data_IF_532836704741
#
_entry.id   IF_532836704741
#
_cell.length_a   1.000
_cell.length_b   1.000
_cell.length_c   1.000
_cell.angle_alpha   90.00
_cell.angle_beta   90.00
_cell.angle_gamma   90.00
#
_symmetry.space_group_name_H-M   'P 1'
#
loop_
_entity.id
_entity.type
_entity.pdbx_description
1 polymer ?
#
# COMPACT_ATOMS: atom_id res chain seq x y z
N UNK A 1 -11.79 14.14 -21.83
CA UNK A 1 -12.73 12.96 -21.79
C UNK A 1 -13.74 12.88 -20.95
N UNK A 2 -14.40 13.92 -20.30
CA UNK A 2 -14.68 14.21 -19.27
C UNK A 2 -15.22 12.71 -18.28
N UNK A 3 -15.58 12.84 -16.67
CA UNK A 3 -16.08 11.73 -15.89
C UNK A 3 -18.02 12.45 -16.06
N UNK A 4 -18.28 11.18 -16.56
CA UNK A 4 -19.68 10.69 -16.03
C UNK A 4 -20.01 9.81 -15.84
N UNK A 5 -20.89 10.49 -14.80
CA UNK A 5 -21.75 9.05 -13.87
C UNK A 5 -22.92 8.93 -13.88
N UNK A 6 -23.29 7.90 -14.47
CA UNK A 6 -24.48 7.71 -14.20
C UNK A 6 -25.95 7.49 -13.57
N UNK A 7 -24.89 7.73 -12.18
CA UNK A 7 -25.48 7.49 -10.83
C UNK A 7 -25.94 8.89 -10.52
N UNK A 8 -27.20 9.66 -10.67
CA UNK A 8 -27.71 10.83 -10.31
C UNK A 8 -27.50 11.09 -8.87
N UNK A 9 -27.40 10.00 -8.01
CA UNK A 9 -26.80 10.75 -6.34
C UNK A 9 -25.48 10.81 -6.31
N UNK A 10 -24.59 10.83 -7.16
CA UNK A 10 -23.20 10.99 -7.21
C UNK A 10 -23.10 12.38 -8.02
N UNK A 11 -23.42 12.40 -8.91
CA UNK A 11 -23.31 13.52 -9.65
C UNK A 11 -23.95 15.02 -8.60
N UNK A 12 -25.40 14.75 -8.56
CA UNK A 12 -25.33 15.88 -7.53
C UNK A 12 -24.45 16.29 -6.14
N UNK A 13 -23.60 15.23 -5.70
CA UNK A 13 -22.24 15.14 -4.71
C UNK A 13 -21.05 15.99 -5.01
N UNK A 14 -21.13 15.75 -6.55
CA UNK A 14 -19.96 16.36 -7.48
C UNK A 14 -20.24 17.73 -7.67
N UNK A 15 -21.34 17.86 -8.59
CA UNK A 15 -21.65 19.35 -8.44
C UNK A 15 -22.07 20.41 -7.32
N UNK A 16 -22.53 19.72 -6.24
CA UNK A 16 -22.41 20.40 -4.91
C UNK A 16 -21.08 20.87 -4.11
N UNK A 17 -20.10 19.64 -4.11
CA UNK A 17 -18.85 19.88 -4.15
C UNK A 17 -17.85 21.03 -5.18
N UNK A 18 -18.16 20.19 -6.52
CA UNK A 18 -17.63 21.77 -7.38
C UNK A 18 -18.11 23.10 -7.30
N UNK A 19 -19.21 23.25 -6.42
CA UNK A 19 -19.80 24.56 -6.06
C UNK A 19 -19.09 25.09 -5.08
N UNK A 20 -19.05 24.15 -4.04
CA UNK A 20 -18.53 25.04 -2.54
C UNK A 20 -16.52 24.78 -2.78
N UNK A 21 -16.03 24.25 -4.03
CA UNK A 21 -14.70 24.52 -4.36
C UNK A 21 -14.91 25.95 -5.11
N UNK A 22 -15.48 26.63 -5.85
CA UNK A 22 -15.51 27.43 -7.00
C UNK A 22 -14.86 26.38 -8.49
N UNK A 23 -14.71 24.98 -7.88
CA UNK A 23 -13.94 24.49 -9.48
C UNK A 23 -15.33 24.03 -10.23
N UNK A 24 -14.81 23.97 -11.69
CA UNK A 24 -15.38 22.10 -12.04
C UNK A 24 -15.09 21.20 -11.58
N UNK A 25 -16.34 20.26 -12.16
CA UNK A 25 -16.98 18.94 -11.66
C UNK A 25 -15.75 18.40 -11.60
N UNK A 26 -14.74 18.11 -12.85
CA UNK A 26 -13.99 17.15 -12.72
C UNK A 26 -12.82 17.68 -11.77
N UNK A 27 -12.13 18.51 -11.78
CA UNK A 27 -11.16 19.41 -10.92
C UNK A 27 -11.49 18.72 -9.34
N UNK A 28 -12.94 19.46 -8.84
CA UNK A 28 -13.13 18.92 -7.97
C UNK A 28 -13.36 17.92 -7.19
N UNK A 29 -13.58 16.74 -8.28
CA UNK A 29 -13.45 15.20 -8.04
C UNK A 29 -11.85 15.07 -7.75
N UNK A 30 -10.97 14.98 -9.16
CA UNK A 30 -9.59 15.54 -8.80
C UNK A 30 -8.91 15.52 -7.40
N UNK A 31 -9.20 16.47 -6.93
CA UNK A 31 -8.92 17.43 -5.66
C UNK A 31 -9.38 16.40 -4.82
N UNK A 32 -10.37 16.18 -4.42
CA UNK A 32 -11.06 15.52 -2.97
C UNK A 32 -10.42 13.92 -3.51
N UNK A 33 -9.84 13.32 -4.24
CA UNK A 33 -9.39 11.65 -4.59
C UNK A 33 -7.95 12.20 -4.24
N UNK A 34 -7.41 13.41 -4.60
CA UNK A 34 -6.06 13.14 -4.24
C UNK A 34 -5.72 13.77 -2.32
N UNK A 35 -6.93 14.43 -2.28
CA UNK A 35 -6.92 14.46 -0.62
C UNK A 35 -7.02 13.31 -0.12
N UNK A 36 -8.16 12.08 -0.50
CA UNK A 36 -8.10 10.91 0.46
C UNK A 36 -7.10 10.26 0.23
N UNK A 37 -6.78 10.07 -1.01
CA UNK A 37 -5.24 9.29 -1.22
C UNK A 37 -4.00 9.67 -0.54
N UNK A 38 -3.92 11.18 -0.11
CA UNK A 38 -2.83 11.53 0.90
C UNK A 38 -2.93 11.40 2.32
N UNK A 39 -4.53 11.02 2.17
CA UNK A 39 -4.90 11.13 4.18
C UNK A 39 -4.30 9.08 4.27
N UNK A 40 -4.62 8.52 3.33
CA UNK A 40 -4.68 6.87 3.29
C UNK A 40 -3.02 6.88 3.20
N UNK A 41 -2.46 7.08 2.89
CA UNK A 41 -1.23 7.42 2.41
C UNK A 41 -0.18 7.65 3.96
N UNK A 42 -0.87 9.03 4.25
CA UNK A 42 -0.42 9.27 5.25
C UNK A 42 -0.83 8.21 6.86
N UNK A 43 -2.02 7.54 6.83
CA UNK A 43 -2.07 6.07 7.60
C UNK A 43 -1.75 4.92 7.51
N UNK A 44 -1.01 5.16 6.23
CA UNK A 44 -0.16 3.76 5.91
C UNK A 44 0.91 3.68 6.14
N UNK A 45 1.72 5.33 6.19
CA UNK A 45 3.57 5.36 6.76
C UNK A 45 3.62 5.78 7.96
N UNK A 46 2.18 5.76 9.08
CA UNK A 46 2.87 5.89 10.78
C UNK A 46 3.68 4.45 11.01
N UNK A 47 4.12 5.25 11.82
CA UNK A 47 5.19 4.38 12.77
C UNK A 47 4.69 2.68 13.11
N UNK A 48 3.16 2.84 13.69
CA UNK A 48 2.44 1.68 14.12
C UNK A 48 2.00 1.19 12.51
N UNK A 49 1.61 1.66 11.63
CA UNK A 49 1.27 0.84 10.61
C UNK A 49 2.45 -0.08 9.96
N UNK A 50 3.94 1.09 9.97
CA UNK A 50 4.98 0.19 9.63
C UNK A 50 5.30 -1.23 10.22
N UNK A 51 5.33 -0.49 11.68
CA UNK A 51 5.84 -2.41 12.73
C UNK A 51 4.57 -3.14 12.40
N UNK A 52 3.08 -2.85 12.48
CA UNK A 52 2.16 -3.87 11.92
C UNK A 52 2.43 -4.89 10.76
N UNK A 53 2.98 -4.00 9.86
CA UNK A 53 3.29 -5.06 8.42
C UNK A 53 4.57 -5.47 8.78
N UNK A 54 5.61 -4.93 9.17
CA UNK A 54 6.75 -5.69 9.94
C UNK A 54 6.59 -7.00 10.29
N UNK A 55 5.78 -6.71 11.18
CA UNK A 55 5.24 -8.23 12.25
C UNK A 55 4.73 -8.92 11.77
N UNK A 56 3.40 -8.94 10.73
CA UNK A 56 2.54 -9.42 9.72
C UNK A 56 4.16 -10.62 8.79
N UNK A 57 5.05 -9.94 8.09
CA UNK A 57 6.01 -10.47 6.89
C UNK A 57 6.61 -11.45 8.01
N UNK A 58 6.79 -11.07 9.35
CA UNK A 58 8.00 -11.89 10.03
C UNK A 58 6.86 -13.26 10.50
N UNK A 59 5.58 -13.02 10.64
CA UNK A 59 4.62 -14.14 11.24
C UNK A 59 4.19 -14.78 10.13
N UNK A 60 4.43 -14.24 8.45
CA UNK A 60 4.38 -14.86 7.47
C UNK A 60 5.62 -16.08 7.32
N UNK A 61 6.97 -15.57 7.70
CA UNK A 61 8.41 -16.02 7.35
C UNK A 61 8.43 -17.09 8.46
N UNK A 62 7.65 -17.15 9.84
CA UNK A 62 7.62 -17.86 10.89
C UNK A 62 6.73 -19.19 10.28
N UNK A 63 5.84 -18.84 9.64
CA UNK A 63 4.61 -19.64 8.99
C UNK A 63 5.95 -20.68 7.95
N UNK A 64 6.26 -20.50 7.19
CA UNK A 64 7.15 -20.84 6.02
C UNK A 64 7.67 -22.20 6.80
N UNK A 65 7.26 -23.16 6.95
CA UNK A 65 8.04 -24.53 7.81
C UNK A 65 9.63 -24.73 6.96
N UNK A 66 10.18 -25.54 7.72
CA UNK A 66 11.53 -26.41 6.62
C UNK A 66 11.29 -26.20 5.64
N UNK A 67 11.94 -25.42 4.80
CA UNK A 67 11.97 -25.51 3.39
C UNK A 67 12.07 -26.89 2.86
N UNK A 68 11.42 -27.30 1.45
CA UNK A 68 11.64 -28.62 0.87
C UNK A 68 13.27 -28.81 0.79
N UNK A 69 13.87 -30.50 1.12
CA UNK A 69 15.44 -30.74 0.99
C UNK A 69 15.66 -30.53 -0.39
N UNK A 70 14.80 -30.47 -1.69
CA UNK A 70 15.52 -29.87 -3.35
C UNK A 70 15.51 -28.69 -3.19
N UNK A 71 14.72 -27.35 -2.17
CA UNK A 71 15.27 -25.99 -1.83
C UNK A 71 16.06 -25.39 -0.66
N UNK A 72 16.33 -26.06 0.18
CA UNK A 72 17.36 -25.88 1.04
C UNK A 72 18.88 -25.76 0.57
N UNK A 73 19.27 -24.25 0.68
CA UNK A 73 21.01 -23.79 -0.15
C UNK A 73 21.71 -24.59 1.17
N UNK A 74 23.21 -25.13 0.35
CA UNK A 74 24.20 -25.55 0.72
C UNK A 74 24.60 -24.64 1.99
N UNK A 75 25.02 -25.48 3.08
CA UNK A 75 25.66 -24.25 3.99
C UNK A 75 26.91 -23.84 4.05
N UNK A 76 27.08 -22.79 4.31
CA UNK A 76 28.56 -22.27 3.67
C UNK A 76 29.36 -22.78 4.76
N UNK A 77 29.97 -23.50 4.43
CA UNK A 77 31.32 -23.68 5.08
C UNK A 77 32.79 -23.31 5.20
N UNK A 78 33.37 -22.89 6.81
CA UNK A 78 34.03 -22.25 6.81
C UNK A 78 35.45 -22.73 7.40
N UNK A 79 36.60 -22.65 6.95
CA UNK A 79 38.01 -23.41 7.52
C UNK A 79 38.37 -22.95 8.93
N UNK A 80 38.81 -23.50 9.72
CA UNK A 80 39.33 -22.91 11.07
C UNK A 80 40.42 -21.75 10.92
N UNK A 81 40.58 -21.11 9.45
CA UNK A 81 41.06 -20.05 9.54
C UNK A 81 40.06 -18.63 9.19
N UNK A 82 38.75 -19.31 9.40
CA UNK A 82 37.62 -18.44 8.68
C UNK A 82 37.53 -18.54 7.08
N UNK A 83 38.15 -18.64 6.56
CA UNK A 83 37.59 -19.12 4.56
C UNK A 83 36.71 -19.65 4.51
N UNK A 84 35.99 -19.19 3.19
CA UNK A 84 35.09 -20.25 2.64
C UNK A 84 36.27 -21.48 2.39
N UNK A 85 35.07 -22.56 2.47
CA UNK A 85 35.97 -24.25 1.78
C UNK A 85 34.85 -23.84 0.18
#
# INVERSE_FOLDING_TARGET
MGFQSDNARIREKIERLARLKGLDEESALEDALDAQLSVRRRKENTPEARRARLEKIVEEINAIGPLPPDQQFDAVEWDDLGLPK
#
